data_IF_101400723091
#
_entry.id   IF_101400723091
#
_cell.length_a   1.000
_cell.length_b   1.000
_cell.length_c   1.000
_cell.angle_alpha   90.00
_cell.angle_beta   90.00
_cell.angle_gamma   90.00
#
_symmetry.space_group_name_H-M   'P 1'
#
loop_
_entity.id
_entity.type
_entity.pdbx_description
1 polymer ?
#
# COMPACT_ATOMS: atom_id res chain seq x y z
N UNK A 1 -82.56 34.65 33.21
CA UNK A 1 -82.76 33.76 32.01
C UNK A 1 -82.53 34.25 31.10
N UNK A 2 -81.42 33.81 29.76
CA UNK A 2 -81.58 32.28 30.20
C UNK A 2 -79.49 32.38 29.55
N UNK A 3 -79.18 31.31 30.00
CA UNK A 3 -77.50 31.26 29.34
C UNK A 3 -77.01 31.21 28.06
N UNK A 4 -75.90 31.09 27.84
CA UNK A 4 -75.59 30.58 26.98
C UNK A 4 -73.78 30.59 26.78
N UNK A 5 -73.48 29.11 27.47
CA UNK A 5 -71.96 28.97 28.09
C UNK A 5 -71.36 27.85 26.55
N UNK A 6 -70.37 28.27 25.98
CA UNK A 6 -69.81 27.87 25.06
C UNK A 6 -68.72 27.04 25.76
N UNK A 7 -69.06 25.85 25.97
CA UNK A 7 -68.28 24.71 25.50
C UNK A 7 -66.53 24.70 24.95
N UNK A 8 -65.56 24.83 25.64
CA UNK A 8 -64.48 23.57 25.63
C UNK A 8 -63.94 23.32 24.52
N UNK A 9 -62.70 23.75 24.43
CA UNK A 9 -61.91 22.41 23.25
C UNK A 9 -60.55 22.36 23.99
N UNK A 10 -60.17 21.45 24.78
CA UNK A 10 -58.91 20.73 24.77
C UNK A 10 -57.63 20.83 23.88
N UNK A 11 -56.89 21.00 24.08
CA UNK A 11 -55.72 19.65 23.91
C UNK A 11 -54.08 20.75 24.04
N UNK A 12 -53.50 20.21 25.50
CA UNK A 12 -52.16 20.80 25.49
C UNK A 12 -51.27 19.70 24.52
N UNK A 13 -50.48 20.44 23.90
CA UNK A 13 -49.13 19.58 23.81
C UNK A 13 -48.14 20.41 24.48
N UNK A 14 -47.49 19.44 24.58
CA UNK A 14 -46.30 19.54 25.62
C UNK A 14 -45.20 19.16 24.58
N UNK A 15 -44.32 20.66 25.31
CA UNK A 15 -42.72 20.90 25.68
C UNK A 15 -41.88 19.19 24.79
N UNK A 16 -41.61 19.41 23.37
CA UNK A 16 -40.33 18.23 23.30
C UNK A 16 -39.19 19.25 23.20
N UNK A 17 -38.51 19.23 23.83
CA UNK A 17 -37.31 19.93 23.83
C UNK A 17 -36.32 18.80 24.52
N UNK A 18 -35.51 18.24 24.04
CA UNK A 18 -34.44 17.37 25.02
C UNK A 18 -33.80 16.01 24.14
N UNK A 19 -34.43 15.57 23.29
CA UNK A 19 -33.74 14.38 22.53
C UNK A 19 -32.46 14.33 21.51
N UNK A 20 -32.88 15.88 21.14
CA UNK A 20 -32.05 15.91 20.07
C UNK A 20 -30.38 16.22 19.52
N UNK A 21 -30.05 16.21 20.63
CA UNK A 21 -28.58 16.88 21.27
C UNK A 21 -27.33 15.71 21.60
N UNK A 22 -28.08 14.30 21.64
CA UNK A 22 -27.06 13.08 21.91
C UNK A 22 -27.24 12.46 20.89
N UNK A 23 -27.90 12.08 19.96
CA UNK A 23 -27.34 11.28 18.71
C UNK A 23 -26.78 11.68 17.57
N UNK A 24 -26.04 13.22 17.70
CA UNK A 24 -25.26 14.31 16.40
C UNK A 24 -24.04 13.56 17.25
N UNK A 25 -23.17 13.52 18.49
CA UNK A 25 -22.32 12.96 18.75
C UNK A 25 -21.49 11.36 18.34
N UNK A 26 -22.30 10.46 17.97
CA UNK A 26 -22.13 9.25 18.06
C UNK A 26 -21.37 8.79 16.34
N UNK A 27 -22.31 9.23 15.70
CA UNK A 27 -21.39 9.32 14.52
C UNK A 27 -20.12 10.01 13.71
N UNK A 28 -19.92 10.48 14.49
CA UNK A 28 -18.67 11.25 14.17
C UNK A 28 -17.27 10.33 13.83
N UNK A 29 -17.00 9.22 14.17
CA UNK A 29 -15.74 8.49 14.33
C UNK A 29 -15.21 7.33 13.55
N UNK A 30 -16.41 7.12 12.22
CA UNK A 30 -16.33 6.42 11.32
C UNK A 30 -15.62 6.47 10.35
N UNK A 31 -14.50 7.29 10.11
CA UNK A 31 -14.49 7.93 8.79
C UNK A 31 -12.51 7.98 9.07
N UNK A 32 -11.83 6.78 9.00
CA UNK A 32 -10.56 6.61 9.17
C UNK A 32 -10.02 5.64 8.78
N UNK A 33 -10.40 5.04 7.42
CA UNK A 33 -9.34 3.93 6.64
C UNK A 33 -8.35 4.29 5.80
N UNK A 34 -7.59 5.08 5.93
CA UNK A 34 -6.66 5.41 4.93
C UNK A 34 -5.86 3.87 4.46
N UNK A 35 -6.15 3.79 3.12
CA UNK A 35 -5.16 2.71 3.08
C UNK A 35 -4.19 3.08 2.98
N UNK A 36 -3.12 2.70 3.90
CA UNK A 36 -1.51 2.94 4.07
C UNK A 36 -0.80 1.81 3.81
N UNK A 37 -0.42 1.67 2.61
CA UNK A 37 0.73 0.86 2.01
C UNK A 37 1.79 0.68 3.14
N UNK A 38 1.99 -0.42 3.93
CA UNK A 38 2.87 -0.39 5.08
C UNK A 38 4.31 -0.63 4.26
N UNK A 39 5.55 0.36 4.91
CA UNK A 39 6.83 -0.03 4.44
C UNK A 39 7.65 0.28 5.72
N UNK A 40 8.69 -0.47 5.91
CA UNK A 40 9.60 -1.28 6.89
C UNK A 40 10.78 -0.38 6.62
N UNK A 41 11.57 0.70 7.34
CA UNK A 41 12.96 0.82 7.51
C UNK A 41 13.80 -0.60 7.55
N UNK A 42 14.93 -0.63 6.46
CA UNK A 42 15.94 -1.17 6.61
C UNK A 42 17.37 -0.87 6.00
N UNK A 43 17.99 -1.74 6.56
CA UNK A 43 19.25 -0.92 5.93
C UNK A 43 19.63 -2.00 4.84
N UNK A 44 20.24 -1.41 3.79
CA UNK A 44 20.99 -1.98 2.10
C UNK A 44 22.11 -2.10 3.05
N UNK A 45 22.75 -3.32 2.49
CA UNK A 45 23.97 -3.68 2.70
C UNK A 45 24.23 -3.86 1.12
N UNK A 46 25.20 -2.64 0.43
CA UNK A 46 25.77 -3.02 -0.57
C UNK A 46 26.48 -4.05 -1.36
N UNK A 47 26.81 -4.38 -2.25
CA UNK A 47 27.37 -5.77 -2.97
C UNK A 47 28.93 -5.15 -3.10
N UNK A 48 29.85 -5.48 -2.81
CA UNK A 48 31.34 -4.94 -2.14
C UNK A 48 31.92 -4.86 -3.78
N UNK A 49 32.77 -3.56 -4.14
CA UNK A 49 33.04 -3.42 -5.13
C UNK A 49 33.94 -4.56 -5.97
N UNK A 50 34.22 -5.61 -4.78
CA UNK A 50 35.49 -6.48 -5.25
C UNK A 50 34.77 -7.81 -6.07
N UNK A 51 33.18 -8.03 -5.64
CA UNK A 51 31.98 -9.09 -6.36
C UNK A 51 31.96 -8.85 -7.31
N UNK A 52 31.46 -10.10 -8.17
CA UNK A 52 30.69 -10.05 -9.45
C UNK A 52 29.70 -9.59 -9.51
N UNK A 53 28.95 -8.51 -10.15
CA UNK A 53 27.86 -7.91 -9.77
C UNK A 53 26.52 -9.20 -10.79
N UNK A 54 26.58 -9.97 -9.79
CA UNK A 54 25.33 -10.86 -10.50
C UNK A 54 24.44 -10.10 -11.06
N UNK A 55 23.70 -10.63 -12.42
CA UNK A 55 22.57 -9.53 -13.21
C UNK A 55 21.53 -10.74 -13.54
N UNK A 56 20.43 -10.71 -13.67
CA UNK A 56 19.41 -11.40 -13.91
C UNK A 56 18.41 -10.64 -14.96
N UNK A 57 18.30 -12.16 -15.87
CA UNK A 57 16.82 -11.54 -16.74
C UNK A 57 16.04 -11.91 -16.71
N UNK A 58 14.54 -11.46 -16.73
CA UNK A 58 13.46 -12.36 -16.83
C UNK A 58 13.16 -13.02 -17.89
N UNK A 59 12.39 -14.49 -17.93
CA UNK A 59 12.68 -15.19 -19.27
C UNK A 59 10.86 -14.62 -19.25
N UNK A 60 10.04 -14.33 -18.39
CA UNK A 60 8.64 -14.33 -18.70
C UNK A 60 8.25 -12.75 -17.68
N UNK A 61 7.02 -11.96 -18.62
CA UNK A 61 6.55 -11.10 -17.46
C UNK A 61 6.40 -11.17 -15.90
N UNK A 62 6.43 -10.67 -14.95
CA UNK A 62 5.70 -10.78 -13.63
C UNK A 62 4.61 -9.64 -13.64
N UNK A 63 3.82 -10.27 -12.51
CA UNK A 63 2.77 -9.63 -12.34
C UNK A 63 2.69 -9.42 -10.88
N UNK A 64 2.94 -8.60 -9.94
CA UNK A 64 3.12 -8.46 -8.87
C UNK A 64 2.22 -7.65 -8.39
N UNK A 65 0.98 -7.78 -7.27
CA UNK A 65 0.37 -6.91 -6.19
C UNK A 65 0.59 -6.41 -5.11
N UNK A 66 0.49 -4.85 -5.22
CA UNK A 66 1.10 -4.49 -3.84
C UNK A 66 -0.21 -4.18 -2.88
N UNK A 67 0.13 -3.81 -1.74
CA UNK A 67 -0.66 -3.53 -0.77
C UNK A 67 -2.44 -2.96 -0.81
N UNK A 68 -1.82 -1.68 -1.78
CA UNK A 68 -3.09 -1.16 -2.49
C UNK A 68 -3.78 -1.33 -3.77
N UNK A 69 -3.85 -2.71 -3.57
CA UNK A 69 -4.17 -3.06 -5.06
C UNK A 69 -3.60 -2.69 -6.11
N UNK A 70 -2.15 -1.93 -6.44
CA UNK A 70 -2.12 -1.59 -7.44
C UNK A 70 -1.25 -2.80 -8.59
N UNK A 71 -1.01 -2.96 -9.14
CA UNK A 71 -0.61 -3.80 -10.17
C UNK A 71 0.69 -3.42 -10.95
N UNK A 72 1.93 -4.41 -10.56
CA UNK A 72 3.02 -3.79 -11.17
C UNK A 72 3.64 -4.87 -11.77
N UNK A 73 3.57 -4.25 -13.35
CA UNK A 73 4.16 -5.48 -13.98
C UNK A 73 5.93 -5.33 -14.37
N UNK A 74 6.25 -6.41 -14.37
CA UNK A 74 7.69 -6.41 -15.04
C UNK A 74 7.64 -7.10 -15.72
N UNK A 75 8.34 -6.27 -16.96
CA UNK A 75 8.25 -6.80 -18.74
C UNK A 75 9.23 -7.92 -18.47
N UNK A 76 9.18 -9.16 -19.74
CA UNK A 76 9.79 -10.14 -20.25
C UNK A 76 10.98 -9.64 -20.58
N UNK A 77 11.98 -10.34 -20.83
CA UNK A 77 13.45 -9.80 -21.11
C UNK A 77 14.08 -8.51 -20.50
N UNK A 78 13.42 -8.52 -19.26
CA UNK A 78 14.08 -6.94 -18.59
C UNK A 78 15.19 -7.80 -17.82
N UNK A 79 16.08 -6.75 -17.54
CA UNK A 79 17.55 -7.34 -16.97
C UNK A 79 17.19 -6.27 -15.69
N UNK A 80 18.27 -6.81 -14.92
CA UNK A 80 18.18 -6.50 -13.29
C UNK A 80 19.17 -6.80 -12.54
N UNK A 81 20.31 -5.77 -12.18
CA UNK A 81 21.39 -5.60 -11.39
C UNK A 81 21.33 -6.04 -9.79
N UNK A 82 21.84 -7.13 -8.93
CA UNK A 82 22.29 -7.25 -7.89
C UNK A 82 23.34 -6.06 -7.43
N UNK A 83 22.39 -5.32 -6.10
CA UNK A 83 22.85 -3.82 -6.23
C UNK A 83 23.27 -4.13 -4.58
N UNK A 84 22.48 -4.83 -4.17
CA UNK A 84 22.79 -5.54 -2.82
C UNK A 84 21.86 -6.25 -1.87
N UNK A 85 22.14 -6.61 -0.34
CA UNK A 85 20.41 -7.36 0.22
C UNK A 85 20.01 -6.81 1.38
N UNK A 86 19.15 -7.04 2.17
CA UNK A 86 18.42 -6.27 3.33
C UNK A 86 18.02 -8.07 3.70
N UNK A 87 17.44 -7.91 4.98
CA UNK A 87 16.82 -9.34 5.51
C UNK A 87 15.40 -10.30 5.37
N UNK A 88 15.38 -9.64 4.15
CA UNK A 88 14.21 -10.13 3.78
C UNK A 88 14.79 -10.78 2.21
N UNK A 89 15.98 -9.88 1.53
CA UNK A 89 16.89 -10.96 0.39
C UNK A 89 17.00 -10.12 -0.40
N UNK A 90 17.91 -10.70 -1.67
CA UNK A 90 19.04 -10.02 -2.28
C UNK A 90 18.18 -8.48 -3.51
N UNK A 91 18.39 -7.67 -3.19
CA UNK A 91 17.89 -6.35 -4.00
C UNK A 91 18.67 -5.82 -5.35
N UNK A 92 17.71 -5.99 -6.27
CA UNK A 92 18.24 -5.39 -7.98
C UNK A 92 17.41 -4.34 -8.80
N UNK A 93 18.27 -3.77 -9.28
CA UNK A 93 18.05 -2.33 -9.90
C UNK A 93 18.13 -2.73 -11.20
N UNK A 94 17.20 -2.05 -11.64
CA UNK A 94 16.83 -2.16 -13.37
C UNK A 94 18.40 -1.79 -14.26
N UNK A 95 18.30 -2.76 -15.01
CA UNK A 95 19.27 -1.91 -16.02
C UNK A 95 18.70 -1.34 -17.18
N UNK A 96 17.42 -1.46 -17.70
CA UNK A 96 16.95 -0.42 -18.52
C UNK A 96 16.55 0.57 -18.13
N UNK A 97 16.76 1.42 -17.22
CA UNK A 97 16.43 2.79 -17.06
C UNK A 97 15.76 2.59 -15.44
N UNK A 98 15.21 3.80 -15.11
CA UNK A 98 14.62 4.48 -13.72
C UNK A 98 13.32 3.51 -13.72
N UNK A 99 13.51 2.56 -12.94
CA UNK A 99 12.11 1.92 -12.57
C UNK A 99 11.01 2.53 -11.44
N UNK A 100 10.04 2.21 -11.71
CA UNK A 100 9.39 3.07 -10.46
C UNK A 100 8.18 2.28 -10.57
N UNK A 101 7.66 2.04 -9.01
CA UNK A 101 6.27 1.70 -8.52
C UNK A 101 5.16 3.14 -8.03
N UNK A 102 3.83 2.82 -8.06
CA UNK A 102 2.92 3.79 -7.75
C UNK A 102 2.41 3.07 -6.34
N UNK A 103 2.68 3.92 -5.26
CA UNK A 103 2.50 3.83 -3.56
C UNK A 103 1.10 4.67 -3.73
N UNK A 104 1.41 5.70 -2.48
CA UNK A 104 0.65 7.25 -2.01
C UNK A 104 1.51 7.95 -3.13
N UNK A 105 2.38 7.80 -3.90
CA UNK A 105 3.51 8.68 -4.92
C UNK A 105 3.98 7.71 -5.64
N UNK A 106 4.45 8.15 -7.23
CA UNK A 106 5.43 7.40 -7.80
C UNK A 106 6.77 7.20 -7.06
N UNK A 107 7.50 6.40 -6.84
CA UNK A 107 8.24 5.75 -6.40
C UNK A 107 9.58 5.61 -6.69
N UNK A 108 11.00 5.57 -7.11
CA UNK A 108 11.79 4.48 -7.39
C UNK A 108 11.75 3.00 -6.80
N UNK A 109 11.79 2.31 -7.32
CA UNK A 109 11.71 0.96 -6.50
C UNK A 109 12.82 -0.21 -7.04
N UNK A 110 13.33 -0.86 -6.25
CA UNK A 110 14.12 -2.18 -6.55
C UNK A 110 13.62 -3.22 -6.42
N UNK A 111 13.70 -4.62 -6.84
CA UNK A 111 13.13 -5.56 -6.47
C UNK A 111 13.87 -6.16 -5.10
N UNK A 112 13.16 -6.74 -4.70
CA UNK A 112 13.60 -7.62 -3.35
C UNK A 112 13.41 -9.03 -3.37
N UNK A 113 14.55 -10.20 -4.12
CA UNK A 113 14.31 -11.59 -4.40
C UNK A 113 14.72 -12.42 -3.01
N UNK A 114 14.18 -13.44 -2.61
CA UNK A 114 14.49 -14.44 -2.29
C UNK A 114 13.56 -15.74 -2.52
N UNK A 115 14.44 -16.94 -2.55
CA UNK A 115 14.52 -18.27 -2.65
C UNK A 115 13.79 -17.97 -4.67
N UNK A 116 13.94 -17.47 -5.39
CA UNK A 116 13.58 -17.74 -6.74
C UNK A 116 12.14 -17.01 -6.49
N UNK A 117 11.73 -15.80 -5.32
CA UNK A 117 10.62 -15.53 -5.79
C UNK A 117 10.61 -13.54 -5.28
N UNK A 118 9.66 -12.60 -6.08
CA UNK A 118 9.92 -11.40 -5.98
C UNK A 118 8.79 -11.65 -4.58
N UNK A 119 9.59 -10.41 -3.49
CA UNK A 119 9.07 -11.00 -2.33
C UNK A 119 8.18 -9.38 -1.85
N UNK A 120 9.58 -8.61 -2.46
CA UNK A 120 8.76 -7.03 -2.42
C UNK A 120 9.39 -6.01 -3.30
N UNK A 121 9.46 -4.58 -2.37
CA UNK A 121 10.19 -3.52 -3.68
C UNK A 121 11.21 -3.01 -2.04
N UNK A 122 12.49 -2.74 -2.37
CA UNK A 122 13.43 -1.32 -1.92
C UNK A 122 13.24 -0.30 -2.34
N UNK A 123 13.14 1.01 -1.52
CA UNK A 123 12.57 1.92 -2.32
C UNK A 123 13.75 3.20 -1.45
N UNK A 124 14.87 2.95 -2.22
CA UNK A 124 16.21 3.72 -2.17
C UNK A 124 16.27 5.47 -1.88
N UNK A 125 14.69 6.38 -2.10
CA UNK A 125 14.58 7.58 -1.75
C UNK A 125 14.19 7.22 -0.18
N UNK A 126 13.28 6.41 0.29
CA UNK A 126 13.11 6.18 1.91
C UNK A 126 13.94 5.34 2.75
N UNK A 127 14.75 4.51 2.05
CA UNK A 127 15.71 3.38 2.61
C UNK A 127 14.68 2.42 3.46
N UNK A 128 13.24 1.88 2.95
CA UNK A 128 12.16 1.18 3.30
C UNK A 128 12.67 -0.16 2.19
N UNK A 129 11.53 -0.94 2.58
CA UNK A 129 11.17 -2.55 2.41
C UNK A 129 9.44 -2.10 2.17
N UNK A 130 8.87 -2.52 0.89
CA UNK A 130 7.82 -2.80 1.09
C UNK A 130 7.31 -4.17 0.34
N UNK A 131 6.73 -5.33 1.18
CA UNK A 131 6.20 -6.45 1.01
C UNK A 131 4.90 -6.42 -0.17
N UNK A 132 5.43 -7.56 -1.42
CA UNK A 132 4.50 -7.68 -1.84
C UNK A 132 2.72 -7.94 -0.97
N UNK A 133 1.65 -8.05 -1.36
CA UNK A 133 0.41 -8.91 -0.91
C UNK A 133 0.60 -10.22 -1.14
N UNK A 134 1.51 -10.58 -1.93
CA UNK A 134 1.69 -12.50 -2.28
C UNK A 134 2.95 -12.24 -2.54
N UNK A 135 3.83 -13.32 -2.67
CA UNK A 135 5.46 -13.22 -3.20
C UNK A 135 5.27 -14.35 -4.46
N UNK A 136 5.56 -13.46 -5.51
CA UNK A 136 5.88 -13.80 -6.75
C UNK A 136 6.85 -14.58 -7.46
N UNK A 137 6.60 -16.19 -8.27
CA UNK A 137 8.25 -16.37 -8.57
C UNK A 137 8.57 -15.66 -10.03
N UNK A 138 9.39 -15.24 -9.59
CA UNK A 138 10.80 -14.80 -10.51
C UNK A 138 11.40 -15.57 -11.74
N UNK A 139 10.83 -15.84 -12.71
CA UNK A 139 11.44 -16.90 -13.78
C UNK A 139 12.73 -16.05 -14.61
N UNK A 140 14.10 -16.23 -13.34
CA UNK A 140 15.11 -15.73 -13.70
C UNK A 140 16.39 -16.64 -14.79
N UNK A 141 16.68 -15.61 -15.77
CA UNK A 141 17.66 -16.66 -16.14
C UNK A 141 19.06 -15.94 -16.18
N UNK A 142 20.11 -16.41 -14.71
CA UNK A 142 21.57 -16.36 -14.41
C UNK A 142 22.15 -15.18 -15.37
N UNK A 143 22.65 -14.55 -15.68
CA UNK A 143 23.78 -14.05 -16.93
C UNK A 143 24.71 -13.63 -15.52
N UNK A 144 26.03 -14.54 -16.10
CA UNK A 144 27.34 -14.44 -15.38
C UNK A 144 28.13 -13.39 -16.48
#
# INVERSE_FOLDING_TARGET
MASSQVVNKRASRAARSGGALLAATLCAVALGGCMSVKSERVNLVPVAASEPVGSIQLSRAVVAVLPNETVVTLASGSQWQRTGAILQGDVYRSQGGLFTITTRRQNEAYLVASSGKLVGFYLPGESSFMALSRPVNLPVEMRQ
#
